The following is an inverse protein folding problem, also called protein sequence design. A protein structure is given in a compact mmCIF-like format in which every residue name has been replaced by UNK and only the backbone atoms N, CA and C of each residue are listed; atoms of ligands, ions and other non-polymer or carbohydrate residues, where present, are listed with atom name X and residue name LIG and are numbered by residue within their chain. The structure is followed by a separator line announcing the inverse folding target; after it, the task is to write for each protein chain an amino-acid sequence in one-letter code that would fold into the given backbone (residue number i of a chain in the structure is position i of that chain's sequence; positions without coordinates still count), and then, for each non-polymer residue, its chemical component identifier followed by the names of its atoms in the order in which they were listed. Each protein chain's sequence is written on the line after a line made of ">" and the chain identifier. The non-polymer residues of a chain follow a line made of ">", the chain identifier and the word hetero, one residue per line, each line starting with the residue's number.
data_IF_595364368696
#
_entry.id   IF_595364368696
#
_cell.length_a   1.000
_cell.length_b   1.000
_cell.length_c   1.000
_cell.angle_alpha   90.00
_cell.angle_beta   90.00
_cell.angle_gamma   90.00
#
_symmetry.space_group_name_H-M   'P 1'
#
loop_
_entity.id
_entity.type
_entity.pdbx_description
1 polymer ?
#
# COMPACT_ATOMS: atom_id res chain seq x y z
N UNK A 1 9.16 2.78 0.50
CA UNK A 1 7.97 2.76 0.10
C UNK A 1 7.04 2.27 0.84
N UNK A 2 6.50 2.77 2.07
CA UNK A 2 5.53 1.92 2.82
C UNK A 2 4.82 2.45 3.61
N UNK A 3 4.40 3.67 2.76
CA UNK A 3 3.42 5.05 3.31
C UNK A 3 4.12 5.48 4.93
N UNK A 4 5.55 5.71 5.16
CA UNK A 4 6.52 5.79 6.22
C UNK A 4 6.09 7.49 6.54
N UNK A 5 5.85 7.80 5.77
CA UNK A 5 5.54 9.17 6.08
C UNK A 5 4.55 9.99 6.48
N UNK A 6 3.47 8.97 5.69
CA UNK A 6 2.15 9.47 6.25
C UNK A 6 1.56 8.61 7.69
N UNK A 7 2.62 7.17 7.68
CA UNK A 7 2.54 7.28 9.24
C UNK A 7 3.13 8.06 10.34
N UNK A 8 3.96 8.11 9.55
CA UNK A 8 4.45 9.30 10.90
C UNK A 8 3.72 10.83 11.00
N UNK A 9 2.99 11.26 9.78
CA UNK A 9 2.18 12.35 9.92
C UNK A 9 1.06 11.97 10.80
N UNK A 10 0.09 11.05 10.48
CA UNK A 10 -0.96 10.72 11.51
C UNK A 10 -0.66 10.11 13.14
N UNK A 11 0.28 9.60 12.95
CA UNK A 11 0.88 9.27 14.22
C UNK A 11 1.02 10.37 15.37
N UNK A 12 1.70 11.42 14.23
CA UNK A 12 2.24 12.77 15.14
C UNK A 12 1.17 13.83 15.28
N UNK A 13 -0.04 13.43 14.59
CA UNK A 13 -1.11 14.42 14.54
C UNK A 13 -1.79 14.07 15.76
N UNK A 14 -2.18 12.29 15.80
CA UNK A 14 -2.96 12.09 17.08
C UNK A 14 -1.96 11.59 18.67
N UNK A 15 -0.94 12.23 18.57
CA UNK A 15 -0.26 12.15 19.77
C UNK A 15 -0.31 14.13 19.79
N UNK A 16 -0.24 14.64 18.60
CA UNK A 16 -0.49 15.91 19.28
C UNK A 16 -1.92 16.55 20.13
N UNK A 17 -3.43 15.71 19.31
CA UNK A 17 -4.88 15.89 19.99
C UNK A 17 -4.87 15.29 21.15
N UNK A 18 -4.19 14.10 21.70
CA UNK A 18 -4.09 13.61 22.70
C UNK A 18 -3.70 14.90 23.79
N UNK A 19 -2.29 15.21 23.46
CA UNK A 19 -1.39 16.01 24.68
C UNK A 19 -2.61 17.42 24.76
N UNK A 20 -3.22 17.56 23.69
CA UNK A 20 -3.90 18.74 23.87
C UNK A 20 -5.32 18.87 24.76
N UNK A 21 -5.72 17.45 25.04
CA UNK A 21 -6.90 16.65 25.67
C UNK A 21 -8.11 16.83 24.79
N UNK A 22 -7.73 16.76 23.45
CA UNK A 22 -8.55 16.38 22.54
C UNK A 22 -8.59 15.25 21.37
N UNK A 23 -8.41 14.43 22.39
CA UNK A 23 -8.41 12.72 22.15
C UNK A 23 -9.83 12.19 21.41
N UNK A 24 -10.70 12.95 21.95
CA UNK A 24 -12.35 12.85 21.14
C UNK A 24 -12.43 12.96 19.69
N UNK A 25 -11.13 13.77 19.43
CA UNK A 25 -10.98 14.30 18.16
C UNK A 25 -10.72 13.48 16.93
N UNK A 26 -9.99 12.83 17.41
CA UNK A 26 -8.65 12.02 17.01
C UNK A 26 -9.48 10.72 16.15
N UNK A 27 -11.20 11.01 15.72
CA UNK A 27 -11.27 9.90 14.59
C UNK A 27 -10.24 9.50 13.35
N UNK A 28 -10.59 8.39 13.27
CA UNK A 28 -10.16 7.29 12.02
C UNK A 28 -9.64 8.54 10.66
N UNK A 29 -11.37 8.95 10.60
CA UNK A 29 -11.11 9.75 9.17
C UNK A 29 -11.08 10.94 9.39
N UNK A 30 -10.87 11.79 10.80
CA UNK A 30 -9.95 13.37 10.91
C UNK A 30 -8.62 12.90 10.79
N UNK A 31 -8.40 11.99 11.39
CA UNK A 31 -6.67 11.86 11.68
C UNK A 31 -6.33 11.86 10.27
N UNK A 32 -6.88 11.01 9.02
CA UNK A 32 -6.64 10.83 7.59
C UNK A 32 -6.73 12.15 6.80
N UNK A 33 -7.87 12.75 7.28
CA UNK A 33 -7.73 14.02 6.56
C UNK A 33 -7.25 15.07 7.00
N UNK A 34 -6.59 15.06 8.02
CA UNK A 34 -5.72 16.14 8.28
C UNK A 34 -4.23 16.30 8.10
N UNK A 35 -3.58 14.18 7.86
CA UNK A 35 -2.56 14.03 7.42
C UNK A 35 -2.57 14.53 6.13
N UNK A 36 -3.50 14.21 5.26
CA UNK A 36 -3.52 14.47 3.88
C UNK A 36 -3.67 16.10 3.76
N UNK A 37 -3.95 16.49 4.52
CA UNK A 37 -3.84 18.19 4.35
C UNK A 37 -2.38 18.72 4.73
N UNK A 38 -1.98 18.17 5.84
CA UNK A 38 -0.59 18.56 5.83
C UNK A 38 0.48 18.00 5.05
N UNK A 39 0.23 17.01 4.44
CA UNK A 39 0.65 16.55 3.50
C UNK A 39 0.81 17.06 1.61
N UNK A 40 0.04 17.57 1.07
CA UNK A 40 -0.47 17.23 -0.17
C UNK A 40 -0.39 19.29 0.01
N UNK A 41 -1.41 19.88 1.12
CA UNK A 41 -1.62 21.31 0.77
C UNK A 41 -0.80 21.87 1.56
N UNK A 42 -0.11 21.83 2.95
CA UNK A 42 0.62 22.64 3.64
C UNK A 42 2.45 22.23 3.01
N UNK A 43 2.56 20.93 2.62
CA UNK A 43 3.63 20.16 2.47
C UNK A 43 4.15 20.76 0.68
N UNK A 44 3.01 20.47 -0.15
CA UNK A 44 2.93 20.24 -1.14
C UNK A 44 3.39 19.24 -1.91
N UNK A 45 3.31 18.28 -1.21
CA UNK A 45 4.16 16.57 -1.74
C UNK A 45 3.02 16.09 -3.05
N UNK A 46 3.59 15.92 -4.02
CA UNK A 46 2.93 15.12 -5.04
C UNK A 46 2.68 13.53 -5.09
N UNK A 47 1.42 13.34 -4.14
CA UNK A 47 1.37 12.10 -3.38
C UNK A 47 -0.52 12.00 -3.59
N UNK A 48 -0.94 11.08 -3.47
CA UNK A 48 -2.31 10.89 -3.42
C UNK A 48 -2.84 10.58 -1.67
N UNK A 49 -3.98 10.29 -1.67
CA UNK A 49 -4.47 10.47 -0.18
C UNK A 49 -4.41 8.49 0.45
N UNK A 50 -4.18 7.86 -0.07
CA UNK A 50 -4.22 6.36 -0.22
C UNK A 50 -3.44 6.21 1.23
N UNK A 51 -2.42 6.51 1.28
CA UNK A 51 -1.37 5.83 2.63
C UNK A 51 -1.79 6.41 4.24
N UNK A 52 -2.44 7.95 4.16
CA UNK A 52 -2.64 8.48 4.82
C UNK A 52 -3.84 7.83 5.58
N UNK A 53 -4.94 7.52 4.61
CA UNK A 53 -6.18 6.46 5.24
C UNK A 53 -5.96 5.30 5.55
N UNK A 54 -4.77 4.55 5.04
CA UNK A 54 -4.01 3.05 5.34
C UNK A 54 -3.59 3.25 6.98
N UNK A 55 -2.99 4.47 7.09
CA UNK A 55 -2.17 4.31 8.28
C UNK A 55 -3.33 4.76 9.43
N UNK A 56 -4.03 5.84 8.91
CA UNK A 56 -5.18 6.06 10.06
C UNK A 56 -6.19 4.87 10.43
N UNK A 57 -6.49 4.20 9.48
CA UNK A 57 -7.49 3.22 9.63
C UNK A 57 -7.16 1.72 10.26
N UNK A 58 -6.06 1.49 10.15
CA UNK A 58 -5.41 0.17 9.81
C UNK A 58 -5.89 -1.20 9.21
N UNK A 59 -5.73 -2.35 9.47
CA UNK A 59 -6.14 -3.13 8.79
C UNK A 59 -6.54 -3.49 7.41
N UNK A 60 -7.17 -4.07 6.90
CA UNK A 60 -7.89 -4.13 5.52
C UNK A 60 -8.91 -3.81 5.22
N UNK A 61 -8.99 -2.41 3.72
CA UNK A 61 -10.10 -1.38 3.80
C UNK A 61 -9.93 -1.85 2.25
N UNK A 62 -10.99 -1.20 1.21
CA UNK A 62 -11.37 -0.45 0.15
C UNK A 62 -11.85 0.75 0.47
N UNK A 63 -10.58 1.77 0.27
CA UNK A 63 -11.01 3.44 -0.08
C UNK A 63 -11.40 3.55 -1.69
N UNK A 64 -12.62 4.24 -0.69
CA UNK A 64 -13.13 4.58 -2.27
C UNK A 64 -13.01 6.46 -1.95
N UNK A 65 -12.25 7.37 -3.05
CA UNK A 65 -12.28 8.44 -3.40
C UNK A 65 -12.95 9.33 -4.09
N UNK A 66 -14.12 9.98 -3.67
CA UNK A 66 -15.16 10.10 -4.67
C UNK A 66 -15.08 11.43 -5.06
N UNK A 67 -15.37 12.39 -6.33
CA UNK A 67 -15.31 13.27 -6.77
C UNK A 67 -15.47 14.72 -6.11
N UNK A 68 -17.00 14.45 -5.00
CA UNK A 68 -16.79 15.38 -4.13
C UNK A 68 -15.64 15.88 -2.94
N UNK A 69 -14.62 14.67 -2.72
CA UNK A 69 -13.68 15.06 -1.60
C UNK A 69 -14.47 13.57 -1.02
N UNK A 70 -15.45 13.67 -0.84
CA UNK A 70 -15.47 12.57 0.10
C UNK A 70 -14.86 11.01 0.29
N UNK A 71 -14.85 10.14 1.08
CA UNK A 71 -13.54 9.02 1.35
C UNK A 71 -14.61 8.08 1.92
N UNK A 72 -15.08 7.04 1.02
CA UNK A 72 -15.59 5.99 1.52
C UNK A 72 -14.30 4.67 1.91
N UNK A 73 -14.74 3.97 3.42
CA UNK A 73 -14.12 2.99 3.89
C UNK A 73 -14.51 2.33 4.30
N UNK A 74 -14.39 1.00 3.60
CA UNK A 74 -15.52 -0.39 3.40
C UNK A 74 -14.39 -1.11 4.19
N UNK A 75 -14.81 -1.49 5.72
CA UNK A 75 -13.56 -3.01 5.79
C UNK A 75 -13.64 -4.08 4.96
N UNK A 76 -12.12 -4.67 4.83
CA UNK A 76 -12.45 -6.23 4.95
C UNK A 76 -12.16 -6.93 5.87
N UNK A 77 -13.26 -7.22 6.83
CA UNK A 77 -13.02 -8.57 7.35
C UNK A 77 -12.80 -9.55 7.25
N UNK A 78 -11.75 -10.39 7.25
CA UNK A 78 -11.21 -11.76 7.01
C UNK A 78 -11.20 -12.78 7.79
N UNK A 79 -11.43 -12.36 9.58
CA UNK A 79 -11.01 -12.88 10.74
C UNK A 79 -10.25 -12.86 10.60
N UNK A 80 -9.80 -13.56 11.88
CA UNK A 80 -8.14 -14.10 12.40
C UNK A 80 -7.95 -15.25 11.52
N UNK A 81 -8.68 -16.27 11.26
CA UNK A 81 -8.13 -17.26 10.32
C UNK A 81 -7.76 -17.00 8.91
N UNK A 82 -8.43 -16.09 8.02
CA UNK A 82 -8.50 -15.42 7.10
C UNK A 82 -7.53 -14.53 6.79
N UNK A 83 -7.08 -13.87 7.76
CA UNK A 83 -6.26 -13.26 7.84
C UNK A 83 -3.95 -13.69 8.00
N UNK A 84 -4.23 -15.01 8.89
CA UNK A 84 -3.16 -15.51 9.11
C UNK A 84 -2.66 -16.21 7.81
N UNK A 85 -3.92 -16.56 6.91
CA UNK A 85 -3.99 -17.43 5.65
C UNK A 85 -3.43 -16.26 4.71
N UNK A 86 -4.20 -15.53 4.77
CA UNK A 86 -3.52 -14.09 3.70
C UNK A 86 -1.79 -13.67 4.10
N UNK A 87 -1.67 -13.31 5.03
CA UNK A 87 -0.13 -13.43 5.57
C UNK A 87 0.70 -14.51 5.07
N UNK A 88 0.56 -15.93 5.35
CA UNK A 88 0.83 -16.78 5.03
C UNK A 88 1.64 -16.80 3.16
N UNK A 89 0.29 -16.74 2.61
CA UNK A 89 0.34 -16.25 1.20
C UNK A 89 1.50 -15.34 0.47
N UNK A 90 1.84 -14.41 1.25
CA UNK A 90 2.51 -13.10 1.05
C UNK A 90 3.78 -13.37 1.34
N UNK A 91 4.49 -12.35 0.80
CA UNK A 91 6.37 -12.41 0.31
C UNK A 91 6.71 -11.31 0.71
N UNK A 92 7.56 -10.54 1.01
CA UNK A 92 8.02 -9.02 1.19
C UNK A 92 9.64 -9.18 1.21
N UNK A 93 9.76 -8.35 0.10
CA UNK A 93 11.34 -9.07 -0.38
C UNK A 93 11.67 -7.16 -0.41
N UNK A 94 13.28 -6.74 0.41
CA UNK A 94 13.63 -5.44 -0.47
C UNK A 94 14.92 -5.30 -1.20
N UNK A 95 14.80 -4.21 -2.42
CA UNK A 95 15.11 -4.30 -3.58
C UNK A 95 16.78 -4.07 -3.51
N UNK A 96 17.06 -2.97 -2.63
CA UNK A 96 17.99 -2.20 -2.07
C UNK A 96 17.90 -1.15 -2.72
N UNK A 97 17.26 -0.86 -3.88
CA UNK A 97 17.20 0.46 -4.28
C UNK A 97 16.40 1.61 -3.55
N UNK A 98 16.83 2.89 -3.50
CA UNK A 98 16.04 4.04 -3.42
C UNK A 98 16.08 4.87 -4.37
N UNK A 99 14.99 5.34 -4.54
CA UNK A 99 14.80 6.48 -5.81
C UNK A 99 13.37 7.63 -4.93
N UNK A 100 13.68 8.98 -5.30
CA UNK A 100 13.00 9.64 -5.19
C UNK A 100 11.42 9.44 -5.19
N UNK A 101 10.67 9.22 -4.54
CA UNK A 101 9.48 8.82 -4.77
C UNK A 101 8.64 10.48 -5.61
N UNK A 102 8.98 11.56 -4.86
CA UNK A 102 8.33 12.56 -5.32
C UNK A 102 8.40 12.67 -7.06
N UNK A 103 9.76 12.30 -7.39
CA UNK A 103 9.94 12.63 -8.98
C UNK A 103 8.95 12.04 -9.60
N UNK A 104 9.13 10.40 -9.19
CA UNK A 104 7.92 9.24 -10.16
C UNK A 104 6.91 9.76 -9.92
N UNK A 105 6.20 9.76 -8.96
CA UNK A 105 4.95 10.46 -8.93
C UNK A 105 4.53 11.85 -9.17
N UNK A 106 5.40 12.89 -9.66
CA UNK A 106 4.88 14.28 -10.36
C UNK A 106 5.08 13.87 -11.75
N UNK A 107 6.17 13.13 -12.44
CA UNK A 107 6.02 12.44 -13.64
C UNK A 107 4.23 11.74 -13.75
N UNK A 108 4.39 11.21 -13.08
CA UNK A 108 2.91 10.10 -13.22
C UNK A 108 1.99 10.70 -13.40
N UNK A 109 1.76 12.31 -12.30
CA UNK A 109 0.31 12.63 -12.08
C UNK A 109 -0.07 13.65 -13.52
N UNK A 110 1.63 14.54 -14.17
CA UNK A 110 1.44 14.65 -15.26
C UNK A 110 0.94 13.96 -16.28
N UNK A 111 1.71 13.13 -16.56
CA UNK A 111 1.17 12.21 -17.92
C UNK A 111 -0.46 12.05 -17.65
N UNK A 112 -0.86 11.26 -16.41
CA UNK A 112 -2.23 10.96 -16.45
C UNK A 112 -3.55 12.41 -16.56
N UNK A 113 -2.63 13.47 -16.16
CA UNK A 113 -3.25 14.70 -16.61
C UNK A 113 -3.42 15.19 -17.79
N UNK A 114 -2.42 14.73 -18.86
CA UNK A 114 -2.31 15.11 -20.16
C UNK A 114 -2.61 13.65 -21.04
N UNK A 115 -2.64 12.64 -21.02
CA UNK A 115 -2.39 11.38 -21.73
C UNK A 115 -3.93 10.32 -21.40
N UNK A 116 -4.92 10.07 -22.32
CA UNK A 116 -6.09 9.93 -22.42
C UNK A 116 -5.53 8.45 -21.58
N UNK A 117 -4.59 7.68 -22.57
CA UNK A 117 -4.13 6.40 -22.38
C UNK A 117 -3.51 6.06 -20.85
N UNK A 118 -3.06 7.02 -20.25
CA UNK A 118 -2.80 6.81 -19.20
C UNK A 118 -4.44 6.82 -17.90
N UNK A 119 -5.33 7.65 -18.53
CA UNK A 119 -6.43 7.90 -17.53
C UNK A 119 -6.95 6.22 -17.61
N UNK A 120 -7.55 6.06 -18.93
CA UNK A 120 -7.61 4.83 -19.27
C UNK A 120 -6.82 3.66 -18.55
N UNK A 121 -5.88 3.81 -18.13
CA UNK A 121 -4.37 2.66 -17.60
C UNK A 121 -5.36 2.65 -16.15
N UNK A 122 -5.36 4.05 -15.49
CA UNK A 122 -6.08 4.53 -14.16
C UNK A 122 -7.31 3.44 -13.70
N UNK A 123 -8.05 3.92 -14.40
CA UNK A 123 -9.68 2.89 -15.02
C UNK A 123 -9.75 1.82 -14.78
N UNK A 124 -8.79 1.20 -15.44
CA UNK A 124 -8.47 -0.56 -15.64
C UNK A 124 -7.70 -0.63 -13.98
N UNK A 125 -6.72 0.03 -13.35
CA UNK A 125 -6.22 -0.19 -12.06
C UNK A 125 -7.51 -0.42 -11.07
N UNK A 126 -8.55 0.79 -11.72
CA UNK A 126 -9.82 0.51 -10.64
C UNK A 126 -10.48 -0.52 -10.45
N UNK A 127 -10.45 -1.06 -12.06
CA UNK A 127 -11.48 -2.00 -12.26
C UNK A 127 -11.04 -3.33 -11.07
N UNK A 128 -10.04 -2.71 -10.88
CA UNK A 128 -9.08 -4.69 -10.05
C UNK A 128 -9.40 -4.74 -8.96
N UNK A 129 -10.10 -3.33 -8.51
CA UNK A 129 -10.12 -3.01 -6.39
C UNK A 129 -11.34 -3.93 -6.51
N UNK A 130 -12.46 -4.39 -6.79
CA UNK A 130 -13.68 -4.81 -6.46
C UNK A 130 -13.59 -6.67 -6.82
N UNK A 131 -12.84 -7.05 -7.99
CA UNK A 131 -12.20 -8.26 -8.30
C UNK A 131 -11.25 -8.74 -7.10
N UNK A 132 -10.59 -8.41 -6.90
CA UNK A 132 -9.45 -8.54 -5.66
C UNK A 132 -10.03 -8.14 -4.13
N UNK A 133 -10.93 -7.45 -4.05
CA UNK A 133 -11.42 -7.88 -2.38
C UNK A 133 -12.29 -8.65 -2.40
N UNK A 134 -13.52 -9.12 -3.72
CA UNK A 134 -14.21 -10.38 -3.62
C UNK A 134 -12.65 -11.98 -3.56
N UNK A 135 -12.11 -11.65 -3.75
CA UNK A 135 -10.63 -12.82 -3.92
C UNK A 135 -10.51 -13.24 -2.78
N UNK A 136 -10.21 -11.85 -1.91
CA UNK A 136 -9.81 -11.33 -0.22
C UNK A 136 -10.40 -12.39 0.61
N UNK A 137 -12.24 -11.95 0.23
CA UNK A 137 -12.87 -12.46 1.12
C UNK A 137 -12.99 -13.83 0.97
N UNK A 138 -13.02 -14.52 -0.46
CA UNK A 138 -13.46 -15.84 -0.48
C UNK A 138 -12.67 -16.87 -0.72
N UNK A 139 -10.91 -16.21 0.14
CA UNK A 139 -9.66 -17.16 0.03
C UNK A 139 -9.46 -17.67 -1.21
N UNK A 140 -9.65 -16.89 -2.28
CA UNK A 140 -8.93 -17.27 -3.43
C UNK A 140 -7.57 -16.69 -4.08
N UNK A 141 -6.54 -17.33 -3.16
CA UNK A 141 -4.93 -16.43 -3.47
C UNK A 141 -4.45 -16.96 -4.31
N UNK A 142 -4.74 -17.61 -5.12
CA UNK A 142 -4.01 -17.78 -6.78
C UNK A 142 -4.95 -16.46 -7.27
N UNK A 143 -5.94 -16.05 -7.53
CA UNK A 143 -6.71 -14.94 -8.03
C UNK A 143 -6.28 -14.08 -7.63
N UNK A 144 -6.25 -13.59 -6.02
CA UNK A 144 -5.16 -12.26 -5.98
C UNK A 144 -4.23 -12.16 -6.45
N UNK A 145 -3.06 -13.45 -6.51
CA UNK A 145 -1.81 -13.07 -7.06
C UNK A 145 -2.30 -12.83 -8.89
N UNK A 146 -3.15 -13.74 -9.37
CA UNK A 146 -3.47 -12.78 -10.81
C UNK A 146 -3.40 -11.38 -10.68
N UNK A 147 -4.35 -11.16 -9.84
CA UNK A 147 -4.85 -9.44 -9.77
C UNK A 147 -3.81 -8.56 -9.50
N UNK A 148 -2.53 -9.32 -8.60
CA UNK A 148 -1.98 -8.18 -8.01
C UNK A 148 -0.84 -8.06 -9.62
N UNK A 149 -0.69 -9.10 -10.10
CA UNK A 149 -0.01 -9.39 -11.22
C UNK A 149 0.04 -8.24 -12.58
N UNK A 150 -1.79 -8.48 -13.06
CA UNK A 150 -2.39 -7.28 -13.69
C UNK A 150 -2.04 -6.01 -13.16
N UNK A 151 -2.72 -5.72 -12.10
CA UNK A 151 -2.37 -4.18 -11.62
C UNK A 151 -0.59 -3.69 -11.39
N UNK A 152 0.23 -4.81 -11.31
CA UNK A 152 1.70 -4.36 -11.70
C UNK A 152 1.94 -4.26 -13.07
N UNK A 153 1.14 -5.03 -14.21
CA UNK A 153 1.63 -4.72 -16.01
C UNK A 153 1.40 -3.54 -16.36
N UNK A 154 -0.17 -2.73 -15.46
CA UNK A 154 -0.97 -1.71 -15.76
C UNK A 154 0.47 -0.70 -14.80
N UNK A 155 0.70 -0.45 -13.71
CA UNK A 155 1.10 0.34 -13.42
C UNK A 155 2.36 0.80 -13.81
N UNK A 156 3.09 -0.27 -14.33
CA UNK A 156 4.16 -0.25 -15.23
C UNK A 156 4.16 1.26 -16.24
N UNK A 157 3.20 1.07 -16.75
CA UNK A 157 2.87 1.90 -18.32
C UNK A 157 2.40 3.25 -17.54
N UNK A 158 2.43 3.62 -16.63
CA UNK A 158 2.27 5.22 -15.89
C UNK A 158 3.58 5.97 -16.19
N UNK A 159 4.27 5.92 -15.44
CA UNK A 159 5.67 6.66 -15.43
C UNK A 159 6.74 5.43 -16.30
N UNK A 160 7.88 6.16 -16.64
CA UNK A 160 9.40 5.67 -17.21
C UNK A 160 10.16 4.93 -16.29
N UNK A 161 10.09 6.09 -14.74
CA UNK A 161 10.95 5.58 -13.53
C UNK A 161 10.37 4.34 -12.78
N UNK A 162 9.00 3.89 -12.88
CA UNK A 162 8.67 2.67 -11.75
C UNK A 162 9.24 1.74 -12.10
N UNK A 163 9.83 1.16 -13.04
CA UNK A 163 10.33 -0.16 -13.52
C UNK A 163 11.62 0.01 -13.36
N UNK A 164 12.61 -0.92 -13.63
CA UNK A 164 13.91 -0.83 -14.42
C UNK A 164 14.55 -2.21 -14.26
N UNK A 165 15.57 -2.45 -15.63
CA UNK A 165 16.00 -4.17 -15.33
C UNK A 165 15.83 -4.53 -14.59
N UNK A 166 16.65 -4.46 -12.99
CA UNK A 166 16.68 -4.72 -12.11
C UNK A 166 16.06 -5.63 -11.40
N UNK A 167 14.90 -5.16 -11.10
CA UNK A 167 13.19 -4.63 -11.08
C UNK A 167 13.08 -6.13 -11.68
N UNK A 168 12.73 -5.63 -13.16
CA UNK A 168 12.32 -6.67 -14.20
C UNK A 168 12.62 -7.97 -14.16
N UNK A 169 13.94 -8.03 -13.77
CA UNK A 169 14.52 -9.80 -13.24
C UNK A 169 14.16 -9.98 -12.44
N UNK A 170 13.98 -9.56 -11.29
CA UNK A 170 13.86 -9.80 -9.99
C UNK A 170 12.43 -10.69 -10.12
N UNK A 171 11.52 -9.78 -10.61
CA UNK A 171 9.88 -9.99 -10.82
C UNK A 171 9.66 -11.49 -12.09
N UNK A 172 10.16 -11.45 -12.76
CA UNK A 172 10.92 -12.56 -13.85
C UNK A 172 10.81 -13.53 -12.96
N UNK A 173 12.27 -13.55 -12.15
CA UNK A 173 13.07 -14.68 -11.18
C UNK A 173 11.40 -15.26 -10.84
N UNK A 174 10.56 -14.58 -9.59
CA UNK A 174 9.60 -14.74 -9.03
C UNK A 174 8.89 -15.89 -9.39
N UNK A 175 8.13 -15.02 -10.43
CA UNK A 175 7.25 -16.14 -11.05
C UNK A 175 7.72 -17.14 -11.76
N UNK A 176 9.01 -17.17 -11.87
CA UNK A 176 9.15 -18.50 -12.53
C UNK A 176 9.86 -19.83 -11.62
N UNK A 177 9.68 -18.72 -10.09
CA UNK A 177 9.80 -19.80 -9.26
C UNK A 177 8.73 -20.04 -7.75
N UNK A 178 7.43 -19.88 -8.43
CA UNK A 178 6.36 -20.01 -7.84
C UNK A 178 5.67 -18.69 -6.71
N UNK A 179 6.02 -17.50 -7.41
CA UNK A 179 5.27 -16.65 -7.59
C UNK A 179 3.97 -16.93 -8.13
N UNK A 180 2.51 -16.47 -7.98
CA UNK A 180 1.42 -16.35 -8.57
C UNK A 180 1.53 -15.38 -8.97
N UNK A 181 1.79 -14.28 -8.20
CA UNK A 181 1.92 -12.48 -9.24
C UNK A 181 2.28 -11.07 -7.92
N UNK A 182 2.55 -10.48 -7.74
CA UNK A 182 2.92 -9.45 -7.34
C UNK A 182 2.75 -7.94 -7.92
N UNK A 183 3.77 -7.40 -6.67
CA UNK A 183 3.88 -5.80 -7.04
C UNK A 183 4.68 -5.11 -6.39
N UNK A 184 5.62 -4.08 -7.11
CA UNK A 184 6.37 -3.15 -5.81
C UNK A 184 5.35 -2.53 -5.60
N UNK A 185 5.88 -2.01 -4.18
CA UNK A 185 4.84 -1.22 -3.06
C UNK A 185 5.68 0.44 -3.68
N UNK A 186 4.52 1.25 -3.08
CA UNK A 186 5.07 2.62 -3.06
C UNK A 186 4.69 3.43 -4.78
N UNK A 187 5.78 4.28 -4.69
CA UNK A 187 5.79 5.14 -5.71
C UNK A 187 6.25 4.65 -7.41
N UNK A 188 7.29 3.47 -6.80
CA UNK A 188 7.98 2.43 -7.78
C UNK A 188 9.52 2.67 -7.86
N UNK A 189 10.38 2.21 -8.86
CA UNK A 189 11.92 2.70 -8.94
C UNK A 189 12.63 2.11 -7.96
N UNK A 190 12.33 1.44 -6.95
CA UNK A 190 12.86 0.44 -6.12
C UNK A 190 12.39 0.22 -4.68
N UNK A 191 12.65 -0.04 -3.46
CA UNK A 191 11.98 -0.46 -2.10
C UNK A 191 11.71 -1.58 -1.61
N UNK A 192 10.43 -1.86 -2.06
CA UNK A 192 9.59 -3.64 -1.30
C UNK A 192 8.56 -4.30 -2.58
N UNK A 193 9.69 -5.53 -2.93
CA UNK A 193 8.44 -6.04 -3.63
C UNK A 193 7.64 -7.36 -2.85
N UNK A 194 6.43 -7.14 -3.29
CA UNK A 194 5.33 -7.98 -2.31
C UNK A 194 5.35 -9.10 -3.13
N UNK A 195 4.96 -10.23 -3.17
CA UNK A 195 4.53 -11.38 -3.86
C UNK A 195 3.59 -12.23 -3.49
N UNK A 196 2.49 -12.74 -4.31
CA UNK A 196 1.87 -13.74 -3.53
C UNK A 196 2.79 -14.97 -3.72
N UNK A 197 2.31 -15.45 -3.19
CA UNK A 197 3.30 -17.06 -3.19
C UNK A 197 2.63 -18.24 -2.28
N UNK A 198 2.45 -19.15 -2.95
CA UNK A 198 1.28 -20.33 -1.80
C UNK A 198 3.06 -20.87 -1.09
N UNK A 199 2.53 -21.10 0.59
CA UNK A 199 3.58 -21.56 0.88
C UNK A 199 4.31 -22.67 0.96
N UNK A 200 3.59 -23.85 0.31
CA UNK A 200 4.62 -24.75 -0.27
C UNK A 200 5.61 -24.41 -1.21
N UNK A 201 5.82 -23.42 -1.58
CA UNK A 201 6.74 -22.41 -2.57
C UNK A 201 7.46 -21.89 -2.60
N UNK A 202 7.56 -20.93 -1.23
CA UNK A 202 8.03 -19.79 -0.78
C UNK A 202 9.81 -20.45 -0.69
N UNK A 203 10.09 -21.27 -0.10
CA UNK A 203 11.39 -22.17 -0.20
C UNK A 203 12.12 -21.86 -1.33
N UNK A 204 11.35 -22.25 -2.57
CA UNK A 204 11.81 -22.19 -3.79
C UNK A 204 11.97 -20.75 -4.53
N UNK A 205 11.07 -19.59 -4.10
CA UNK A 205 10.97 -18.61 -4.35
C UNK A 205 12.35 -17.39 -3.34
N UNK A 206 12.32 -18.12 -2.25
CA UNK A 206 13.26 -17.30 -1.33
C UNK A 206 15.05 -17.71 -2.26
N UNK A 207 15.27 -19.00 -2.07
CA UNK A 207 16.35 -19.59 -2.54
C UNK A 207 16.79 -18.85 -4.16
N UNK A 208 15.64 -18.56 -4.90
CA UNK A 208 15.71 -17.99 -6.19
C UNK A 208 16.22 -16.64 -6.51
N UNK A 209 15.88 -15.59 -5.44
CA UNK A 209 15.59 -14.41 -4.82
C UNK A 209 17.07 -14.40 -3.62
N UNK A 210 17.52 -14.90 -3.75
CA UNK A 210 18.45 -15.48 -2.06
C UNK A 210 19.83 -13.68 -2.51
N UNK A 211 19.78 -12.62 -3.76
CA UNK A 211 20.08 -11.78 -3.99
C UNK A 211 19.48 -10.70 -3.17
N UNK A 212 18.44 -10.69 -2.61
CA UNK A 212 17.08 -9.39 -1.94
C UNK A 212 16.97 -10.38 -0.87
N UNK A 213 16.92 -9.01 0.36
CA UNK A 213 16.69 -9.73 1.57
C UNK A 213 14.65 -10.08 1.58
N UNK A 214 14.53 -11.24 2.41
CA UNK A 214 13.03 -11.11 2.64
C UNK A 214 12.76 -10.73 3.65
N UNK A 215 11.71 -9.93 3.97
CA UNK A 215 11.58 -8.96 5.30
C UNK A 215 10.00 -10.15 5.70
N UNK A 216 10.38 -10.05 7.22
CA UNK A 216 8.88 -10.87 7.78
C UNK A 216 8.22 -9.58 8.42
N UNK A 217 6.93 -9.45 7.62
CA UNK A 217 5.89 -8.76 8.50
C UNK A 217 4.70 -8.93 8.85
N UNK A 218 3.55 -8.43 9.60
CA UNK A 218 1.81 -9.06 9.78
C UNK A 218 1.46 -7.45 9.27
N UNK A 219 0.28 -8.01 9.33
CA UNK A 219 -0.94 -6.79 8.81
C UNK A 219 -1.52 -6.46 10.15
N UNK A 220 -1.26 -5.26 10.08
CA UNK A 220 -1.87 -4.29 11.43
C UNK A 220 -3.02 -4.28 11.21
N UNK A 221 -3.73 -4.30 12.48
CA UNK A 221 -5.40 -3.98 12.43
C UNK A 221 -6.07 -3.16 12.99
N UNK A 222 -5.55 -2.12 13.99
CA UNK A 222 -5.93 -1.30 14.81
C UNK A 222 -5.94 0.59 13.91
N UNK A 223 -4.80 0.47 13.06
CA UNK A 223 -4.42 1.50 12.71
C UNK A 223 -3.53 2.89 13.76
N UNK A 224 -3.97 3.68 13.63
CA UNK A 224 -3.29 4.85 14.51
C UNK A 224 -4.02 4.63 16.28
N UNK A 225 -3.34 4.20 17.20
CA UNK A 225 -3.74 4.12 18.35
C UNK A 225 -2.76 4.94 19.67
N UNK A 226 -3.24 5.73 20.69
CA UNK A 226 -2.60 5.88 22.26
C UNK A 226 -1.84 4.78 22.49
N UNK A 227 -1.16 4.18 22.47
CA UNK A 227 -0.16 3.42 23.92
C UNK A 227 -0.52 3.71 25.30
N UNK A 228 0.27 5.12 25.64
CA UNK A 228 0.19 5.21 26.88
C UNK A 228 -0.32 6.76 26.79
N UNK A 229 -1.07 7.27 27.89
CA UNK A 229 -1.10 8.44 28.17
C UNK A 229 -1.40 8.31 29.91
N UNK A 230 -0.26 9.93 29.82
CA UNK A 230 0.04 9.63 31.29
C UNK A 230 -1.85 10.38 32.10
N UNK A 231 -1.90 9.80 33.28
CA UNK A 231 -3.42 10.28 34.25
C UNK A 231 -3.13 11.50 34.95
N UNK A 232 -2.15 12.09 34.49
CA UNK A 232 -1.39 13.18 35.30
C UNK A 232 -2.19 14.30 35.03
N UNK A 233 -3.74 14.76 35.17
CA UNK A 233 -4.20 16.20 35.37
C UNK A 233 -5.67 15.73 35.84
N UNK A 234 -5.81 15.77 37.11
CA UNK A 234 -6.94 15.63 38.18
C UNK A 234 -6.32 17.20 38.85
#
# INVERSE_FOLDING_TARGET
>A
GMGSSSSFTVGLLHNVLAQLGRADEATKAHLAEMACRVELEDLGEPIGKQDQYAAAYGGLNVFRFLPDGTVQADPLDLGTEGRAELESHLVLYYTGDQRSASSILAEQSKRTATEQDKQRVLDQMVDLVDPLASALRNGRWSEMGNLLHENWQLKQSLASGITNPNLQSLYATALANGATGGKLLGAGGGGFLLFACPPSQQSRLTQALGSIRRFPFSLETDGSKVLYADSENG
#
